data_IF_489490280133
#
_entry.id   IF_489490280133
#
_cell.length_a   1.000
_cell.length_b   1.000
_cell.length_c   1.000
_cell.angle_alpha   90.00
_cell.angle_beta   90.00
_cell.angle_gamma   90.00
#
_symmetry.space_group_name_H-M   'P 1'
#
loop_
_entity.id
_entity.type
_entity.pdbx_description
1 polymer ?
#
# COMPACT_ATOMS: atom_id res chain seq x y z
N UNK A 1 -0.54 11.66 -3.19
CA UNK A 1 0.35 10.31 -3.12
C UNK A 1 0.08 9.08 -3.81
N UNK A 2 0.37 8.39 -4.70
CA UNK A 2 -0.13 7.57 -5.54
C UNK A 2 0.16 6.08 -4.98
N UNK A 3 -0.24 4.97 -5.53
CA UNK A 3 0.00 3.39 -5.39
C UNK A 3 1.40 3.03 -5.23
N UNK A 4 1.93 3.79 -5.85
CA UNK A 4 3.54 3.73 -6.36
C UNK A 4 4.22 3.89 -5.55
N UNK A 5 3.90 4.80 -5.20
CA UNK A 5 4.35 5.62 -3.77
C UNK A 5 4.57 5.10 -2.16
N UNK A 6 2.91 4.24 -2.36
CA UNK A 6 2.56 3.76 -1.18
C UNK A 6 3.22 2.42 -1.02
N UNK A 7 3.35 1.60 -1.67
CA UNK A 7 4.41 0.73 -2.09
C UNK A 7 6.09 0.70 -1.97
N UNK A 8 6.57 1.66 -2.02
CA UNK A 8 7.88 2.06 -1.88
C UNK A 8 7.85 2.25 -0.35
N UNK A 9 6.87 3.00 0.07
CA UNK A 9 7.28 3.15 1.60
C UNK A 9 7.11 1.74 2.17
N UNK A 10 6.19 1.22 1.98
CA UNK A 10 5.84 0.14 2.89
C UNK A 10 6.94 -1.19 2.18
N UNK A 11 7.56 -1.11 1.63
CA UNK A 11 8.82 -2.05 1.08
C UNK A 11 10.23 -1.55 1.78
N UNK A 12 10.34 -0.07 2.03
CA UNK A 12 10.77 0.71 2.83
C UNK A 12 11.36 0.33 4.61
N UNK A 13 9.49 -0.19 5.02
CA UNK A 13 9.54 -0.64 5.88
C UNK A 13 9.49 -1.97 6.13
N UNK A 14 9.95 -3.05 5.24
CA UNK A 14 9.29 -4.01 5.18
C UNK A 14 8.31 -5.04 5.19
N UNK A 15 7.77 -4.09 4.30
CA UNK A 15 6.78 -5.24 3.85
C UNK A 15 7.14 -5.53 1.96
N UNK A 16 6.55 -6.61 1.80
CA UNK A 16 7.07 -7.32 0.42
C UNK A 16 5.47 -7.47 -0.25
N UNK A 17 6.11 -7.50 -1.69
CA UNK A 17 4.90 -8.00 -2.89
C UNK A 17 4.72 -9.03 -2.96
N UNK A 18 3.17 -9.56 -2.28
CA UNK A 18 2.88 -11.21 -2.35
C UNK A 18 2.40 -11.95 -3.73
N UNK A 19 1.52 -10.51 -4.21
CA UNK A 19 0.81 -11.19 -5.45
C UNK A 19 0.35 -9.24 -6.22
N UNK A 20 0.16 -9.37 -7.77
CA UNK A 20 -0.79 -8.35 -7.89
C UNK A 20 -1.88 -9.30 -8.61
N UNK A 21 -3.25 -8.62 -8.42
CA UNK A 21 -4.42 -8.89 -9.79
C UNK A 21 -4.82 -7.39 -10.14
N UNK A 22 -4.98 -7.49 -11.35
CA UNK A 22 -5.40 -6.03 -11.90
C UNK A 22 -4.22 -5.14 -11.20
N UNK A 23 -4.97 -3.77 -10.50
CA UNK A 23 -4.54 -2.42 -10.16
C UNK A 23 -4.51 -3.31 -8.42
N UNK A 24 -4.51 -4.28 -7.67
CA UNK A 24 -4.24 -4.60 -6.69
C UNK A 24 -3.27 -5.25 -6.48
N UNK A 25 -1.84 -4.40 -5.47
CA UNK A 25 -0.81 -5.17 -5.08
C UNK A 25 -1.39 -5.45 -3.21
N UNK A 26 -0.96 -7.06 -3.60
CA UNK A 26 -1.42 -7.53 -2.09
C UNK A 26 0.23 -7.00 -1.45
N UNK A 27 0.22 -6.56 -0.22
CA UNK A 27 1.62 -6.32 0.54
C UNK A 27 1.52 -7.32 1.62
N UNK A 28 2.53 -7.81 2.12
CA UNK A 28 2.57 -8.50 3.09
C UNK A 28 3.64 -8.31 4.24
N UNK A 29 3.52 -8.30 5.36
CA UNK A 29 4.49 -8.72 6.41
C UNK A 29 3.84 -9.34 7.55
N UNK A 30 4.60 -10.36 8.28
CA UNK A 30 4.36 -10.87 9.95
C UNK A 30 2.47 -11.60 9.80
N UNK A 31 2.61 -11.97 8.15
CA UNK A 31 0.89 -12.60 8.27
C UNK A 31 0.38 -12.00 8.34
N UNK A 32 0.26 -10.89 7.84
CA UNK A 32 -1.05 -9.65 7.58
C UNK A 32 -0.93 -9.47 6.23
N UNK A 33 -1.67 -9.22 5.11
CA UNK A 33 -1.73 -8.86 3.69
C UNK A 33 -2.71 -7.78 4.00
N UNK A 34 -2.20 -6.63 2.47
CA UNK A 34 -3.21 -5.63 2.77
C UNK A 34 -2.99 -5.31 1.40
N UNK A 35 -4.04 -5.20 0.83
CA UNK A 35 -4.46 -4.58 -0.75
C UNK A 35 -4.13 -2.96 -0.84
N UNK A 36 -2.76 -2.76 -1.89
CA UNK A 36 -2.75 -1.07 -2.33
C UNK A 36 -3.09 -1.22 -3.52
N UNK A 37 -4.57 -0.39 -3.96
CA UNK A 37 -4.87 0.04 -5.58
C UNK A 37 -3.51 0.42 -6.09
N UNK A 38 -3.40 0.25 -7.40
CA UNK A 38 -2.37 1.23 -8.22
C UNK A 38 -2.96 1.56 -9.53
N UNK A 39 -3.39 2.51 -10.01
CA UNK A 39 -4.01 3.50 -11.12
C UNK A 39 -3.39 4.35 -11.42
N UNK A 40 -2.13 3.70 -12.27
CA UNK A 40 -0.98 4.94 -12.87
C UNK A 40 -0.40 5.23 -11.76
N UNK A 41 -0.63 6.96 -12.02
CA UNK A 41 -0.60 8.51 -11.15
C UNK A 41 -1.67 8.80 -10.62
N UNK A 42 -2.77 8.18 -10.55
CA UNK A 42 -3.84 8.54 -9.99
C UNK A 42 -3.36 8.32 -8.08
N UNK A 43 -3.88 9.67 -7.81
CA UNK A 43 -3.95 10.14 -6.48
C UNK A 43 -4.50 8.88 -5.44
N UNK A 44 -4.18 8.38 -3.99
CA UNK A 44 -4.98 7.48 -3.55
C UNK A 44 -5.37 8.65 -2.82
N UNK A 45 -6.91 8.42 -2.24
CA UNK A 45 -8.01 9.47 -1.72
C UNK A 45 -7.63 9.57 -0.32
N UNK A 46 -7.48 10.45 0.31
CA UNK A 46 -7.31 10.71 1.71
C UNK A 46 -7.56 9.58 3.13
N UNK A 47 -8.97 9.53 2.92
CA UNK A 47 -9.80 8.59 3.71
C UNK A 47 -8.86 6.77 3.74
N UNK A 48 -9.04 6.01 2.60
CA UNK A 48 -8.39 5.32 1.95
C UNK A 48 -6.22 4.99 2.57
N UNK A 49 -5.95 6.23 2.45
CA UNK A 49 -4.50 6.27 2.84
C UNK A 49 -4.52 6.30 3.98
N UNK A 50 -5.21 7.24 5.15
CA UNK A 50 -5.50 6.89 6.62
C UNK A 50 -5.92 5.07 7.05
N UNK A 51 -6.67 4.33 6.15
CA UNK A 51 -7.15 3.25 6.33
C UNK A 51 -5.50 2.07 6.17
N UNK A 52 -4.84 2.59 5.24
CA UNK A 52 -3.81 2.13 4.93
C UNK A 52 -2.57 2.29 6.13
N UNK A 53 -2.43 3.29 6.72
CA UNK A 53 -1.11 3.72 7.51
C UNK A 53 -2.27 2.73 9.14
N UNK A 54 -3.39 2.74 8.82
CA UNK A 54 -4.03 2.06 10.48
C UNK A 54 -3.39 0.41 10.67
N UNK A 55 -4.09 0.14 9.38
CA UNK A 55 -3.54 -1.47 8.57
C UNK A 55 -2.25 -1.61 8.64
N UNK A 56 -0.93 -1.02 8.30
CA UNK A 56 -0.15 -1.20 8.22
C UNK A 56 1.10 -0.58 9.09
N UNK A 57 0.77 0.29 10.10
CA UNK A 57 1.51 1.12 10.91
C UNK A 57 2.49 2.04 9.96
N UNK A 58 2.28 2.28 8.84
CA UNK A 58 3.58 3.22 8.23
C UNK A 58 2.70 4.31 7.84
N UNK A 59 3.03 5.35 8.42
CA UNK A 59 3.33 6.58 8.05
C UNK A 59 3.26 7.64 6.32
N UNK A 60 2.19 7.16 5.68
CA UNK A 60 2.20 7.41 4.21
C UNK A 60 1.99 8.66 4.21
N UNK A 61 1.36 9.94 4.75
CA UNK A 61 1.72 11.42 4.88
C UNK A 61 2.25 11.89 5.68
#
# INVERSE_FOLDING_TARGET
MNGKHVIAKLEAAGWTLKRVRGSHHLMQKNGVTVPVPVHGTTDIGRNLLAALERQTGVKLK
#
